data_IF_331193812857
#
_entry.id   IF_331193812857
#
_cell.length_a   1.000
_cell.length_b   1.000
_cell.length_c   1.000
_cell.angle_alpha   90.00
_cell.angle_beta   90.00
_cell.angle_gamma   90.00
#
_symmetry.space_group_name_H-M   'P 1'
#
loop_
_entity.id
_entity.type
_entity.pdbx_description
1 polymer ?
#
# COMPACT_ATOMS: atom_id res chain seq x y z
N UNK A 1 -2.82 22.63 22.38
CA UNK A 1 -1.85 22.63 20.87
C UNK A 1 -2.83 22.19 19.64
N UNK A 2 -2.39 23.34 18.73
CA UNK A 2 -3.27 22.74 17.53
C UNK A 2 -2.97 21.28 17.00
N UNK A 3 -4.09 20.70 16.72
CA UNK A 3 -3.61 19.53 15.95
C UNK A 3 -3.92 19.63 13.81
N UNK A 4 -2.49 20.17 13.59
CA UNK A 4 -1.87 19.66 12.53
C UNK A 4 -2.43 18.70 11.67
N UNK A 5 -3.76 18.86 11.18
CA UNK A 5 -4.42 17.86 10.40
C UNK A 5 -3.25 18.01 9.14
N UNK A 6 -2.61 17.05 8.55
CA UNK A 6 -1.95 16.63 7.72
C UNK A 6 -2.69 16.59 6.47
N UNK A 7 -2.50 17.71 5.52
CA UNK A 7 -3.40 18.50 4.35
C UNK A 7 -3.39 17.23 3.30
N UNK A 8 -4.58 16.81 3.10
CA UNK A 8 -3.95 15.59 1.73
C UNK A 8 -3.37 16.51 0.52
N UNK A 9 -1.70 16.11 -0.21
CA UNK A 9 -1.89 16.83 -1.02
C UNK A 9 -2.38 16.84 -2.45
N UNK A 10 -3.64 16.85 -2.46
CA UNK A 10 -4.63 17.41 -3.54
C UNK A 10 -3.79 16.97 -4.84
N UNK A 11 -3.09 17.38 -5.33
CA UNK A 11 -1.96 17.03 -6.20
C UNK A 11 -1.80 15.55 -6.38
N UNK A 12 -2.17 14.53 -5.66
CA UNK A 12 -1.43 13.18 -5.85
C UNK A 12 -2.96 12.37 -6.61
N UNK A 13 -4.80 12.70 -6.09
CA UNK A 13 -5.61 12.05 -6.71
C UNK A 13 -5.90 12.52 -8.25
N UNK A 14 -5.31 14.35 -7.96
CA UNK A 14 -5.31 14.70 -9.49
C UNK A 14 -4.53 14.40 -10.76
N UNK A 15 -3.13 14.32 -10.08
CA UNK A 15 -2.28 12.85 -11.03
C UNK A 15 -2.48 11.59 -11.55
N UNK A 16 -3.09 10.80 -10.33
CA UNK A 16 -3.70 10.04 -10.36
C UNK A 16 -4.94 9.83 -11.38
N UNK A 17 -5.57 10.58 -11.90
CA UNK A 17 -6.85 11.01 -12.44
C UNK A 17 -6.19 11.41 -14.41
N UNK A 18 -5.65 12.41 -14.22
CA UNK A 18 -4.22 13.07 -15.23
C UNK A 18 -3.86 11.64 -16.14
N UNK A 19 -3.26 10.66 -15.61
CA UNK A 19 -2.50 9.61 -15.78
C UNK A 19 -3.25 8.58 -15.79
N UNK A 20 -4.25 8.50 -15.63
CA UNK A 20 -5.99 7.35 -16.18
C UNK A 20 -6.02 7.89 -17.17
N UNK A 21 -6.84 8.83 -17.16
CA UNK A 21 -7.27 9.45 -18.43
C UNK A 21 -6.26 9.22 -19.66
N UNK A 22 -4.80 10.43 -19.70
CA UNK A 22 -3.48 9.32 -20.34
C UNK A 22 -3.21 8.11 -20.69
N UNK A 23 -3.84 7.52 -20.13
CA UNK A 23 -3.42 5.74 -20.39
C UNK A 23 -4.37 5.58 -21.30
N UNK A 24 -5.58 5.63 -20.80
CA UNK A 24 -6.95 5.33 -21.99
C UNK A 24 -6.83 5.71 -23.09
N UNK A 25 -6.56 7.32 -23.13
CA UNK A 25 -6.57 7.91 -24.82
C UNK A 25 -5.46 7.89 -25.14
N UNK A 26 -3.98 7.63 -24.94
CA UNK A 26 -2.90 6.82 -25.61
C UNK A 26 -3.23 5.83 -26.29
N UNK A 27 -3.70 4.50 -25.54
CA UNK A 27 -3.85 3.19 -26.90
C UNK A 27 -4.57 3.54 -27.82
N UNK A 28 -5.60 4.23 -27.79
CA UNK A 28 -6.15 4.16 -29.40
C UNK A 28 -5.85 5.46 -30.13
N UNK A 29 -4.86 6.20 -29.85
CA UNK A 29 -4.41 7.55 -30.60
C UNK A 29 -3.34 6.78 -30.84
N UNK A 30 -1.82 5.73 -30.29
CA UNK A 30 -1.18 5.07 -31.05
C UNK A 30 -1.58 3.84 -32.05
N UNK A 31 -2.76 3.39 -31.65
CA UNK A 31 -3.24 2.64 -32.67
C UNK A 31 -3.48 3.17 -33.89
N UNK A 32 -4.26 4.04 -34.05
CA UNK A 32 -4.87 4.82 -35.49
C UNK A 32 -3.30 5.58 -36.21
N UNK A 33 -2.42 5.68 -35.42
CA UNK A 33 -1.05 6.53 -35.87
C UNK A 33 -0.07 5.61 -36.39
N UNK A 34 0.35 4.67 -35.86
CA UNK A 34 1.37 3.52 -35.56
C UNK A 34 0.75 2.38 -36.49
N UNK A 35 1.36 1.82 -37.62
CA UNK A 35 1.21 0.70 -38.22
C UNK A 35 1.25 -1.15 -37.25
N UNK A 36 0.56 -1.51 -37.09
CA UNK A 36 0.38 -2.42 -36.61
C UNK A 36 1.37 -3.66 -35.98
N UNK A 37 2.40 -3.75 -37.11
CA UNK A 37 3.61 -4.34 -37.19
C UNK A 37 4.18 -4.62 -36.61
N UNK A 38 4.68 -2.78 -35.79
CA UNK A 38 5.63 -2.28 -34.97
C UNK A 38 5.21 -2.12 -33.83
N UNK A 39 4.05 -2.74 -33.49
CA UNK A 39 3.59 -2.99 -31.99
C UNK A 39 3.84 -4.23 -31.60
N UNK A 40 3.57 -5.00 -31.95
CA UNK A 40 4.14 -6.56 -31.92
C UNK A 40 5.70 -6.83 -31.79
N UNK A 41 6.43 -6.40 -32.20
CA UNK A 41 8.06 -6.34 -31.78
C UNK A 41 8.25 -4.98 -31.24
N UNK A 42 8.01 -4.26 -30.60
CA UNK A 42 8.20 -3.04 -30.02
C UNK A 42 7.37 -3.45 -28.40
N UNK A 43 7.82 -4.20 -27.68
CA UNK A 43 7.54 -4.40 -26.34
C UNK A 43 7.15 -2.72 -25.16
N UNK A 44 8.33 -2.37 -26.12
CA UNK A 44 8.26 -0.48 -25.10
C UNK A 44 6.74 -0.40 -25.45
N UNK A 45 6.39 -0.27 -26.41
CA UNK A 45 4.99 0.85 -27.12
C UNK A 45 4.06 0.34 -26.50
N UNK A 46 3.95 -1.06 -26.27
CA UNK A 46 2.61 -1.66 -25.40
C UNK A 46 2.78 -1.16 -23.91
N UNK A 47 4.32 -1.31 -23.16
CA UNK A 47 4.18 -1.00 -22.41
C UNK A 47 3.74 0.19 -21.53
N UNK A 48 4.04 1.09 -22.37
CA UNK A 48 3.33 2.60 -22.05
C UNK A 48 1.81 2.41 -21.28
N UNK A 49 0.85 2.34 -22.35
CA UNK A 49 -0.24 2.58 -21.61
C UNK A 49 -0.69 1.52 -20.46
N UNK A 50 -0.06 0.83 -20.28
CA UNK A 50 0.10 -0.58 -19.14
C UNK A 50 0.36 0.01 -17.82
N UNK A 51 1.56 1.03 -18.25
CA UNK A 51 2.27 1.42 -16.67
C UNK A 51 1.53 2.45 -16.71
N UNK A 52 0.95 3.60 -17.54
CA UNK A 52 0.55 4.79 -17.32
C UNK A 52 -0.36 4.31 -16.28
N UNK A 53 -1.45 3.35 -16.71
CA UNK A 53 -2.80 2.78 -16.10
C UNK A 53 -2.37 2.37 -14.80
N UNK A 54 -1.09 1.39 -14.84
CA UNK A 54 -0.97 0.80 -13.20
C UNK A 54 -0.37 2.06 -12.40
N UNK A 55 0.12 3.32 -12.78
CA UNK A 55 0.94 3.94 -11.62
C UNK A 55 -0.37 4.88 -11.48
N UNK A 56 -1.40 4.88 -12.08
CA UNK A 56 -3.00 5.48 -11.96
C UNK A 56 -3.69 4.74 -10.91
N UNK A 57 -3.66 3.58 -10.43
CA UNK A 57 -3.94 2.66 -9.90
C UNK A 57 -3.26 2.61 -8.24
N UNK A 58 -2.08 2.75 -8.47
CA UNK A 58 -1.06 2.96 -7.62
C UNK A 58 -1.62 3.97 -6.56
N UNK A 59 -1.26 5.34 -7.43
CA UNK A 59 -1.44 6.79 -6.68
C UNK A 59 -2.96 7.01 -5.78
N UNK A 60 -3.87 6.33 -6.78
CA UNK A 60 -5.32 6.19 -6.17
C UNK A 60 -5.45 5.73 -4.90
N UNK A 61 -4.57 4.29 -4.86
CA UNK A 61 -4.53 3.46 -3.58
C UNK A 61 -3.80 3.99 -2.93
N UNK A 62 -3.01 4.78 -2.79
CA UNK A 62 -2.14 5.62 -1.86
C UNK A 62 -2.73 6.44 -1.10
N UNK A 63 -3.44 6.97 -2.14
CA UNK A 63 -4.59 7.91 -1.66
C UNK A 63 -5.91 7.70 -0.89
N UNK A 64 -6.12 6.26 -1.06
CA UNK A 64 -6.61 5.80 -0.32
C UNK A 64 -6.49 5.05 1.53
N UNK A 65 -5.26 4.52 1.22
CA UNK A 65 -4.33 4.48 2.63
C UNK A 65 -4.23 5.90 3.16
N UNK A 66 -3.95 6.81 2.48
CA UNK A 66 -4.40 7.84 3.04
C UNK A 66 -4.70 8.20 3.86
N UNK A 67 -6.66 8.40 3.60
CA UNK A 67 -7.54 8.55 3.62
C UNK A 67 -8.55 7.89 5.22
N UNK A 68 -7.71 6.28 4.96
CA UNK A 68 -8.07 5.79 5.95
C UNK A 68 -6.93 6.21 7.24
N UNK A 69 -6.08 6.21 7.23
CA UNK A 69 -5.18 6.55 8.17
C UNK A 69 -5.28 8.04 8.74
N UNK A 70 -5.53 8.53 7.97
CA UNK A 70 -6.08 9.97 8.85
C UNK A 70 -6.96 9.70 9.31
N UNK A 71 -8.36 9.74 9.22
CA UNK A 71 -9.68 8.83 9.90
C UNK A 71 -9.36 8.21 11.10
N UNK A 72 -8.38 7.17 11.08
CA UNK A 72 -8.34 6.06 12.22
C UNK A 72 -7.44 6.38 12.81
N UNK A 73 -6.77 7.29 12.81
CA UNK A 73 -5.08 7.51 13.55
C UNK A 73 -5.34 8.22 14.66
N UNK A 74 -4.87 7.46 15.76
CA UNK A 74 -4.94 7.35 17.08
C UNK A 74 -6.69 7.52 17.51
N UNK A 75 -7.46 7.09 16.96
CA UNK A 75 -8.91 6.71 17.28
C UNK A 75 -8.69 5.43 17.19
N UNK A 76 -8.51 4.26 16.59
CA UNK A 76 -8.39 2.93 17.21
C UNK A 76 -7.34 2.53 18.27
N UNK A 77 -7.95 1.83 19.04
CA UNK A 77 -7.66 0.81 20.64
C UNK A 77 -6.79 -0.17 20.28
N UNK A 78 -5.40 -0.20 21.01
CA UNK A 78 -4.06 -0.84 20.69
C UNK A 78 -4.35 -2.58 20.88
N UNK A 79 -5.45 -2.97 21.49
CA UNK A 79 -6.58 -3.64 21.37
C UNK A 79 -7.08 -4.47 20.22
N UNK A 80 -7.60 -3.34 19.47
CA UNK A 80 -9.07 -3.85 18.11
C UNK A 80 -7.56 -4.01 17.29
N UNK A 81 -6.76 -2.90 16.91
CA UNK A 81 -5.76 -2.66 16.05
C UNK A 81 -5.25 -4.20 15.68
N UNK A 82 -4.64 -5.09 17.19
CA UNK A 82 -3.69 -5.90 17.27
C UNK A 82 -4.75 -7.49 16.78
N UNK A 83 -6.21 -7.17 17.02
CA UNK A 83 -7.33 -8.29 16.49
C UNK A 83 -7.35 -8.75 15.30
N UNK A 84 -7.55 -7.07 14.54
CA UNK A 84 -7.79 -6.89 13.42
C UNK A 84 -6.02 -7.45 12.27
N UNK A 85 -4.94 -7.32 12.87
CA UNK A 85 -3.57 -7.50 12.16
C UNK A 85 -3.64 -8.78 12.34
N UNK A 86 -3.92 -9.35 13.39
CA UNK A 86 -3.88 -10.84 13.38
C UNK A 86 -4.78 -11.95 12.42
N UNK A 87 -6.60 -11.01 12.44
CA UNK A 87 -7.17 -11.42 11.35
C UNK A 87 -6.43 -11.43 10.30
N UNK A 88 -6.16 -10.56 9.41
CA UNK A 88 -5.10 -10.10 8.58
C UNK A 88 -4.38 -10.73 7.99
N UNK A 89 -3.23 -11.17 9.10
CA UNK A 89 -2.03 -11.96 9.38
C UNK A 89 -2.49 -13.33 8.87
N UNK A 90 -3.46 -14.14 9.88
CA UNK A 90 -4.23 -15.13 9.47
C UNK A 90 -4.56 -15.68 7.76
N UNK A 91 -5.45 -14.67 7.64
CA UNK A 91 -5.82 -14.60 6.09
C UNK A 91 -4.57 -14.93 5.08
N UNK A 92 -3.90 -14.26 5.67
CA UNK A 92 -2.38 -14.27 4.45
C UNK A 92 -1.62 -15.40 4.82
N UNK A 93 -1.89 -16.05 5.80
CA UNK A 93 -1.01 -17.80 6.14
C UNK A 93 -2.36 -18.65 5.37
N UNK A 94 -3.47 -18.64 6.06
CA UNK A 94 -4.38 -19.17 4.71
C UNK A 94 -4.50 -18.99 3.40
N UNK A 95 -4.41 -18.33 2.71
CA UNK A 95 -4.16 -17.99 0.99
C UNK A 95 -2.68 -18.33 0.76
N UNK A 96 -1.28 -17.95 1.42
CA UNK A 96 -0.67 -19.34 1.27
C UNK A 96 -0.72 -20.60 0.98
N UNK A 97 -1.62 -21.25 2.48
CA UNK A 97 -1.39 -22.65 2.29
C UNK A 97 -2.41 -22.95 1.14
N UNK A 98 -3.58 -22.26 0.76
CA UNK A 98 -4.65 -22.73 0.09
C UNK A 98 -3.65 -22.46 -1.07
N UNK A 99 -2.67 -21.87 -1.89
CA UNK A 99 -2.01 -21.84 -2.77
C UNK A 99 -1.25 -22.69 -3.03
N UNK A 100 -0.61 -23.58 -2.30
CA UNK A 100 -0.11 -24.36 -2.48
C UNK A 100 -0.25 -25.97 -1.84
N UNK A 101 -1.53 -26.16 -2.41
CA UNK A 101 -2.08 -27.55 -2.07
C UNK A 101 -1.53 -28.30 -3.18
N UNK A 102 -1.28 -29.46 -3.30
CA UNK A 102 -0.81 -29.84 -4.67
C UNK A 102 -1.51 -31.16 -5.54
N UNK A 103 -2.78 -30.88 -4.83
CA UNK A 103 -4.14 -31.38 -5.38
C UNK A 103 -5.83 -30.82 -5.62
N UNK A 104 -5.59 -30.01 -5.32
CA UNK A 104 -6.72 -28.85 -6.09
C UNK A 104 -6.33 -27.89 -6.09
N UNK A 105 -6.56 -27.19 -7.79
CA UNK A 105 -6.51 -26.29 -8.71
C UNK A 105 -7.61 -25.34 -8.12
N UNK A 106 -8.44 -25.80 -7.88
CA UNK A 106 -9.28 -24.97 -7.57
C UNK A 106 -9.02 -23.86 -5.69
N UNK A 107 -8.63 -24.18 -5.16
CA UNK A 107 -7.73 -23.89 -4.30
C UNK A 107 -7.06 -23.02 -4.04
N UNK A 108 -5.71 -23.08 -5.44
CA UNK A 108 -4.91 -22.21 -5.77
C UNK A 108 -4.99 -20.84 -5.88
N UNK A 109 -6.51 -20.82 -6.77
CA UNK A 109 -7.34 -19.71 -7.21
C UNK A 109 -7.63 -19.01 -5.70
N UNK A 110 -9.04 -19.86 -5.32
CA UNK A 110 -9.13 -18.89 -4.05
C UNK A 110 -7.74 -18.14 -3.23
N UNK A 111 -6.85 -19.54 -2.74
CA UNK A 111 -5.85 -18.76 -2.26
C UNK A 111 -4.94 -17.52 -2.54
N UNK A 112 -4.75 -17.37 -3.70
CA UNK A 112 -4.36 -16.02 -4.82
C UNK A 112 -5.54 -15.02 -4.13
N UNK A 113 -6.98 -15.29 -4.60
CA UNK A 113 -7.64 -14.49 -4.37
C UNK A 113 -7.64 -13.54 -2.51
N UNK A 114 -7.71 -14.68 -2.03
CA UNK A 114 -7.42 -14.70 -0.14
C UNK A 114 -6.03 -13.98 0.13
N UNK A 115 -5.00 -14.40 -0.60
CA UNK A 115 -3.48 -13.86 -0.55
C UNK A 115 -3.87 -12.33 -0.84
N UNK A 116 -4.14 -12.13 -1.83
CA UNK A 116 -4.23 -10.95 -2.43
C UNK A 116 -5.11 -9.60 -1.84
N UNK A 117 -5.87 -10.16 -1.54
CA UNK A 117 -7.22 -9.34 -0.78
C UNK A 117 -6.39 -8.92 0.71
N UNK A 118 -6.05 -10.23 1.61
CA UNK A 118 -5.34 -9.62 2.80
C UNK A 118 -3.81 -9.01 2.80
N UNK A 119 -3.16 -9.27 1.88
CA UNK A 119 -2.05 -8.25 1.29
C UNK A 119 -2.54 -7.22 1.17
N UNK A 120 -3.32 -6.63 0.70
CA UNK A 120 -3.87 -5.33 0.53
C UNK A 120 -4.27 -4.68 1.50
N UNK A 121 -5.45 -5.46 2.27
CA UNK A 121 -5.39 -5.23 3.53
C UNK A 121 -4.49 -4.46 4.43
N UNK A 122 -3.53 -5.75 4.71
CA UNK A 122 -2.21 -5.13 5.12
C UNK A 122 -2.00 -4.53 5.18
N UNK A 123 -1.32 -3.95 3.84
CA UNK A 123 -1.01 -3.00 3.42
C UNK A 123 -1.18 -1.54 4.16
N UNK A 124 -2.80 -1.62 3.44
CA UNK A 124 -3.56 -0.60 4.58
C UNK A 124 -3.93 -0.54 6.05
N UNK A 125 -3.73 -1.67 6.16
CA UNK A 125 -3.66 -1.27 7.88
C UNK A 125 -2.42 -1.19 8.75
N UNK A 126 -1.15 -1.62 8.31
CA UNK A 126 0.11 -1.48 8.73
C UNK A 126 0.37 0.00 8.51
N UNK A 127 -0.25 1.38 8.08
CA UNK A 127 -0.04 2.57 8.28
C UNK A 127 -1.01 3.42 9.25
N UNK A 128 -2.09 2.37 9.96
CA UNK A 128 -2.63 3.22 10.57
C UNK A 128 -2.00 2.97 12.61
N UNK A 129 -1.91 3.99 12.89
CA UNK A 129 -0.75 4.22 14.08
C UNK A 129 -1.96 4.20 15.38
N UNK A 130 -1.78 3.46 16.21
CA UNK A 130 -2.84 2.88 17.17
C UNK A 130 -2.71 4.01 18.58
N UNK A 131 -3.66 4.09 18.89
CA UNK A 131 -4.22 4.98 20.12
C UNK A 131 -2.61 4.56 21.13
N UNK A 132 -1.64 5.69 21.44
CA UNK A 132 -1.37 5.29 22.76
C UNK A 132 0.19 5.19 22.28
N UNK A 133 0.39 4.88 21.03
CA UNK A 133 2.12 4.72 20.47
C UNK A 133 3.13 6.03 20.81
N UNK A 134 2.82 5.83 22.21
CA UNK A 134 4.31 6.88 22.10
C UNK A 134 5.50 6.77 21.58
N UNK A 135 6.24 6.99 20.58
CA UNK A 135 7.77 6.86 20.19
C UNK A 135 8.68 6.37 21.32
N UNK A 136 8.75 5.37 21.58
CA UNK A 136 9.76 4.61 22.37
C UNK A 136 11.44 5.60 22.37
N UNK A 137 11.18 6.58 23.02
CA UNK A 137 12.78 7.76 22.99
C UNK A 137 13.28 7.28 24.04
N UNK A 138 12.23 7.63 25.20
CA UNK A 138 12.97 8.11 26.56
C UNK A 138 13.72 7.16 27.27
N UNK A 139 14.44 5.51 26.39
CA UNK A 139 15.08 4.65 27.64
C UNK A 139 16.69 5.03 26.86
N UNK A 140 17.04 5.90 26.17
CA UNK A 140 18.82 5.98 25.97
C UNK A 140 19.25 7.00 26.28
N UNK A 141 19.13 7.78 27.38
CA UNK A 141 19.34 8.96 27.93
C UNK A 141 19.86 8.50 29.66
N UNK A 142 20.04 7.24 29.88
CA UNK A 142 20.74 7.35 30.92
C UNK A 142 22.41 7.19 31.38
N UNK A 143 22.63 8.40 31.17
CA UNK A 143 23.80 9.12 31.64
C UNK A 143 24.96 8.10 32.81
N UNK A 144 25.45 7.22 31.82
CA UNK A 144 26.29 6.25 32.54
C UNK A 144 27.42 7.17 32.59
N UNK A 145 27.85 8.22 33.79
CA UNK A 145 28.47 9.42 33.59
C UNK A 145 28.69 10.01 34.73
N UNK A 146 28.44 9.67 35.88
CA UNK A 146 29.03 10.04 37.80
C UNK A 146 29.90 8.99 38.05
N UNK A 147 30.93 8.86 37.71
CA UNK A 147 31.94 8.09 38.24
C UNK A 147 33.04 9.03 38.81
N UNK A 148 33.13 9.46 40.05
CA UNK A 148 33.62 10.87 40.49
C UNK A 148 34.99 11.06 40.38
N UNK A 149 35.49 12.15 40.06
CA UNK A 149 36.88 12.41 39.95
C UNK A 149 37.10 13.25 41.08
N UNK A 150 37.92 12.66 41.71
CA UNK A 150 38.56 14.06 42.58
C UNK A 150 38.38 14.64 44.08
N UNK A 151 38.73 14.70 45.16
CA UNK A 151 40.83 15.24 45.52
C UNK A 151 41.77 14.00 45.29
#
# INVERSE_FOLDING_TARGET
>A
MAKIRPRVPIGLPITGVILLVAGLFIGPILHANIPEEKFAENVLLNAIPFILIFVAIVLFYITVIWLVASVLNNNVSHRLYRIIEAIIIAGIVSGVVGMFQPWAFILYRVGFHVLLISTIAYIMWSHIIPKGARPRQDLSGISVGSGEGEP
#
